data_IF_738395284726
#
_entry.id   IF_738395284726
#
_cell.length_a   1.000
_cell.length_b   1.000
_cell.length_c   1.000
_cell.angle_alpha   90.00
_cell.angle_beta   90.00
_cell.angle_gamma   90.00
#
_symmetry.space_group_name_H-M   'P 1'
#
loop_
_entity.id
_entity.type
_entity.pdbx_description
1 polymer ?
#
# COMPACT_ATOMS: atom_id res chain seq x y z
N UNK A 1 -26.63 8.24 -13.92
CA UNK A 1 -25.21 8.58 -14.38
C UNK A 1 -24.17 8.57 -13.21
N UNK A 2 -23.13 7.56 -13.19
CA UNK A 2 -22.35 6.62 -12.91
C UNK A 2 -21.46 7.35 -11.70
N UNK A 3 -21.60 7.71 -10.30
CA UNK A 3 -21.30 8.18 -9.54
C UNK A 3 -20.06 6.83 -9.30
N UNK A 4 -18.73 7.05 -9.30
CA UNK A 4 -17.63 6.19 -9.45
C UNK A 4 -17.38 5.25 -8.25
N UNK A 5 -17.31 4.05 -8.16
CA UNK A 5 -17.60 3.32 -6.58
C UNK A 5 -16.37 3.59 -5.83
N UNK A 6 -15.21 4.77 -6.14
CA UNK A 6 -14.44 5.49 -5.29
C UNK A 6 -15.01 6.17 -4.13
N UNK A 7 -16.36 7.01 -4.81
CA UNK A 7 -17.12 7.72 -3.60
C UNK A 7 -17.40 7.28 -2.25
N UNK A 8 -17.98 5.92 -2.67
CA UNK A 8 -18.85 5.20 -1.63
C UNK A 8 -18.00 4.39 -0.51
N UNK A 9 -16.37 4.04 -0.66
CA UNK A 9 -16.00 3.66 0.61
C UNK A 9 -14.82 4.54 1.27
N UNK A 10 -15.03 5.73 0.91
CA UNK A 10 -14.26 7.18 0.87
C UNK A 10 -12.52 6.98 0.59
N UNK A 11 -11.98 7.64 0.50
CA UNK A 11 -10.24 7.97 -0.04
C UNK A 11 -9.60 7.16 0.63
N UNK A 12 -9.71 7.26 2.40
CA UNK A 12 -8.81 6.47 3.24
C UNK A 12 -8.79 5.00 2.79
N UNK A 13 -10.15 4.45 3.24
CA UNK A 13 -9.95 3.08 2.95
C UNK A 13 -9.65 2.28 1.41
N UNK A 14 -9.46 3.26 0.94
CA UNK A 14 -9.38 3.07 -0.79
C UNK A 14 -7.57 3.14 -0.85
N UNK A 15 -6.95 4.04 0.10
CA UNK A 15 -5.69 3.87 0.25
C UNK A 15 -4.91 2.66 1.53
N UNK A 16 -6.07 2.40 2.17
CA UNK A 16 -5.82 1.54 2.69
C UNK A 16 -5.86 0.00 1.89
N UNK A 17 -6.55 -0.26 1.31
CA UNK A 17 -6.70 -1.84 0.02
C UNK A 17 -5.15 -1.48 -0.59
N UNK A 18 -5.30 -0.46 -1.45
CA UNK A 18 -3.97 -0.04 -2.10
C UNK A 18 -2.40 -0.36 -1.34
N UNK A 19 -2.47 -0.18 0.08
CA UNK A 19 -1.50 -0.52 0.91
C UNK A 19 -1.30 -2.03 0.96
N UNK A 20 -2.46 -2.32 1.33
CA UNK A 20 -2.85 -4.13 1.15
C UNK A 20 -2.28 -4.70 0.09
N UNK A 21 -2.85 -4.17 -0.77
CA UNK A 21 -2.60 -4.82 -2.07
C UNK A 21 -1.01 -4.88 -2.73
N UNK A 22 -0.28 -3.74 -2.30
CA UNK A 22 1.35 -3.33 -2.24
C UNK A 22 2.07 -4.30 -1.47
N UNK A 23 1.69 -4.59 -0.24
CA UNK A 23 2.04 -5.66 0.90
C UNK A 23 2.38 -6.71 0.49
N UNK A 24 1.09 -7.25 -0.50
CA UNK A 24 0.85 -8.62 -1.02
C UNK A 24 1.77 -8.86 -2.52
N UNK A 25 2.07 -8.22 -3.31
CA UNK A 25 3.21 -8.33 -4.17
C UNK A 25 4.12 -9.28 -4.14
N UNK A 26 4.91 -9.24 -5.02
CA UNK A 26 6.41 -9.63 -4.74
C UNK A 26 7.13 -8.78 -4.86
N UNK A 27 8.15 -8.99 -3.61
CA UNK A 27 9.18 -8.26 -3.25
C UNK A 27 9.75 -6.83 -4.89
N UNK A 28 9.74 -5.40 -4.29
CA UNK A 28 9.50 -4.62 -5.21
C UNK A 28 10.13 -3.20 -4.75
N UNK A 29 11.10 -2.88 -5.04
CA UNK A 29 11.85 -1.47 -4.47
C UNK A 29 11.34 -0.37 -4.58
N UNK A 30 10.22 -0.13 -5.97
CA UNK A 30 9.40 1.13 -6.20
C UNK A 30 8.12 0.69 -5.53
N UNK A 31 7.76 -0.39 -5.40
CA UNK A 31 6.77 -0.77 -4.05
C UNK A 31 7.37 -0.29 -2.67
N UNK A 32 8.39 -0.73 -2.10
CA UNK A 32 8.94 0.10 -0.90
C UNK A 32 8.96 1.48 -0.98
N UNK A 33 8.98 1.82 -1.82
CA UNK A 33 9.94 3.46 -2.08
C UNK A 33 8.37 4.37 -1.91
N UNK A 34 7.43 3.51 -2.96
CA UNK A 34 5.83 4.09 -3.01
C UNK A 34 5.17 4.28 -1.38
N UNK A 35 5.44 3.01 -0.93
CA UNK A 35 4.51 2.64 0.79
C UNK A 35 5.49 4.13 1.55
N UNK A 36 6.70 3.71 1.59
CA UNK A 36 7.61 4.69 2.74
C UNK A 36 7.50 6.13 2.42
N UNK A 37 7.22 6.48 0.96
CA UNK A 37 6.70 8.09 1.01
C UNK A 37 4.90 8.17 1.54
N UNK A 38 4.08 7.19 2.21
CA UNK A 38 2.86 7.37 2.61
C UNK A 38 3.40 7.10 3.88
N UNK A 39 4.19 6.80 4.59
CA UNK A 39 4.33 6.55 6.19
C UNK A 39 4.09 7.18 7.05
N UNK A 40 4.04 8.96 7.18
CA UNK A 40 3.37 10.04 7.62
C UNK A 40 2.12 10.22 6.96
N UNK A 41 0.91 9.49 6.35
CA UNK A 41 0.14 9.88 6.36
C UNK A 41 -0.98 10.16 7.28
N UNK A 42 -1.94 11.73 6.83
CA UNK A 42 -2.20 12.21 8.35
C UNK A 42 -3.52 10.93 8.53
N UNK A 43 -4.04 9.93 8.19
CA UNK A 43 -5.24 9.18 8.64
C UNK A 43 -3.98 7.98 9.01
N UNK A 44 -4.22 7.69 10.48
CA UNK A 44 -3.70 6.83 11.43
C UNK A 44 -3.90 4.99 10.95
N UNK A 45 -5.68 5.07 9.55
CA UNK A 45 -5.66 3.71 9.78
C UNK A 45 -4.87 3.22 8.36
N UNK A 46 -3.97 4.33 7.44
CA UNK A 46 -3.12 4.37 6.61
C UNK A 46 -1.78 4.00 6.47
N UNK A 47 -1.86 5.12 7.70
CA UNK A 47 -0.34 4.96 8.39
C UNK A 47 -0.24 3.10 8.90
N UNK A 48 -1.01 2.49 9.62
CA UNK A 48 -1.05 1.31 10.16
C UNK A 48 -0.92 0.17 8.67
N UNK A 49 -1.65 0.28 8.04
CA UNK A 49 -1.71 -0.26 6.46
C UNK A 49 -0.20 -0.03 5.79
N UNK A 50 0.55 1.09 5.69
CA UNK A 50 1.49 0.82 5.01
C UNK A 50 2.80 0.27 6.11
N UNK A 51 2.82 0.64 7.21
CA UNK A 51 3.63 -0.25 8.36
C UNK A 51 3.74 -1.60 7.69
N UNK A 52 2.39 -2.15 7.78
CA UNK A 52 2.50 -3.37 7.58
C UNK A 52 2.93 -3.94 6.14
N UNK A 53 2.59 -3.61 5.52
CA UNK A 53 3.33 -3.75 4.00
C UNK A 53 4.46 -3.51 3.95
N UNK A 54 5.11 -2.28 4.27
CA UNK A 54 6.80 -1.95 4.64
C UNK A 54 7.37 -3.35 5.19
N UNK A 55 6.80 -3.75 6.07
CA UNK A 55 7.56 -4.93 6.73
C UNK A 55 7.30 -6.56 5.83
N UNK A 56 5.78 -6.48 5.21
CA UNK A 56 5.80 -7.52 4.71
C UNK A 56 6.65 -7.92 3.18
N UNK A 57 6.94 -6.41 2.62
CA UNK A 57 7.35 -6.25 1.42
C UNK A 57 9.21 -6.83 1.50
N UNK A 58 9.08 -5.87 3.24
CA UNK A 58 11.00 -5.90 3.05
C UNK A 58 11.24 -7.75 3.94
N UNK A 59 10.40 -8.53 4.00
CA UNK A 59 10.84 -9.89 4.57
C UNK A 59 10.94 -10.44 3.43
N UNK A 60 10.19 -10.08 1.80
CA UNK A 60 10.47 -11.13 1.14
C UNK A 60 11.96 -10.90 0.24
N UNK A 61 11.99 -12.22 -0.41
CA UNK A 61 12.79 -12.53 -0.70
C UNK A 61 12.94 -11.52 -2.57
N UNK A 62 14.31 -10.51 -2.62
CA UNK A 62 14.64 -9.56 -4.21
C UNK A 62 14.39 -10.83 -5.00
N UNK A 63 13.16 -10.84 -6.20
CA UNK A 63 13.33 -11.50 -6.73
C UNK A 63 14.69 -11.02 -7.77
N UNK A 64 15.41 -12.82 -8.22
CA UNK A 64 16.41 -12.79 -8.89
C UNK A 64 16.46 -11.98 -10.32
N UNK A 65 16.81 -11.43 -10.64
CA UNK A 65 16.84 -10.48 -12.61
C UNK A 65 16.93 -12.01 -13.23
N UNK A 66 16.31 -12.03 -14.00
CA UNK A 66 16.41 -12.81 -15.08
C UNK A 66 17.25 -12.56 -16.14
#
# INVERSE_FOLDING_TARGET
MEGSAIRRIGYERWLRNLAVGLGNADYDDGVVAALAARADDPSPLVREHVAWALARQRSKPRARPA
#
